data_IF_800355766324
#
_entry.id   IF_800355766324
#
_cell.length_a   1.000
_cell.length_b   1.000
_cell.length_c   1.000
_cell.angle_alpha   90.00
_cell.angle_beta   90.00
_cell.angle_gamma   90.00
#
_symmetry.space_group_name_H-M   'P 1'
#
loop_
_entity.id
_entity.type
_entity.pdbx_description
1 polymer ?
#
# COMPACT_ATOMS: atom_id res chain seq x y z
N UNK A 1 8.80 8.47 13.76
CA UNK A 1 9.65 8.13 15.46
C UNK A 1 10.76 8.07 14.25
N UNK A 2 12.23 8.76 14.79
CA UNK A 2 12.95 8.49 14.43
C UNK A 2 13.76 6.98 14.65
N UNK A 3 14.53 6.54 13.67
CA UNK A 3 14.95 5.38 13.36
C UNK A 3 15.93 5.33 14.82
N UNK A 4 16.22 4.88 15.49
CA UNK A 4 17.20 4.76 16.64
C UNK A 4 17.91 3.32 16.25
N UNK A 5 19.19 3.96 16.20
CA UNK A 5 20.25 2.53 16.10
C UNK A 5 20.57 2.28 17.16
N UNK A 6 20.12 0.44 17.42
CA UNK A 6 20.64 0.01 18.68
C UNK A 6 22.38 -0.68 18.46
N UNK A 7 23.03 -0.65 19.86
CA UNK A 7 24.30 -1.23 20.38
C UNK A 7 24.35 -2.44 19.85
N UNK A 8 25.79 -2.91 19.36
CA UNK A 8 26.16 -3.90 18.38
C UNK A 8 25.69 -4.87 19.27
N UNK A 9 25.38 -5.96 18.56
CA UNK A 9 25.56 -7.22 18.75
C UNK A 9 26.79 -8.36 18.05
N UNK A 10 27.46 -9.05 18.79
CA UNK A 10 28.41 -9.98 18.03
C UNK A 10 27.72 -10.99 17.28
N UNK A 11 27.75 -11.76 15.32
CA UNK A 11 27.08 -12.19 14.92
C UNK A 11 28.17 -12.83 14.22
N UNK A 12 28.53 -14.31 14.79
CA UNK A 12 29.18 -14.85 14.07
C UNK A 12 29.09 -15.22 12.52
N UNK A 13 29.74 -15.74 11.66
CA UNK A 13 29.53 -15.87 10.30
C UNK A 13 29.96 -17.41 9.95
N UNK A 14 29.40 -18.25 9.03
CA UNK A 14 29.54 -19.36 8.95
C UNK A 14 31.02 -19.21 8.08
N UNK A 15 32.14 -19.94 8.82
CA UNK A 15 33.53 -19.86 7.92
C UNK A 15 33.09 -21.23 6.57
N UNK A 16 32.26 -21.16 5.77
CA UNK A 16 31.99 -22.55 4.79
C UNK A 16 33.27 -22.96 4.18
N UNK A 17 34.54 -23.27 4.55
CA UNK A 17 35.55 -23.51 3.84
C UNK A 17 35.64 -24.34 2.59
N UNK A 18 36.06 -24.25 1.49
CA UNK A 18 36.32 -24.90 0.48
C UNK A 18 35.96 -26.00 0.25
N UNK A 19 36.11 -27.11 1.23
CA UNK A 19 35.61 -28.67 1.16
C UNK A 19 34.17 -29.05 1.01
N UNK A 20 33.07 -28.08 1.86
CA UNK A 20 31.75 -28.42 1.37
C UNK A 20 30.97 -27.77 0.05
N UNK A 21 32.28 -26.80 -0.96
CA UNK A 21 31.69 -26.28 -1.85
C UNK A 21 32.48 -27.59 -2.81
N UNK A 22 33.63 -28.21 -2.59
CA UNK A 22 34.03 -29.20 -3.53
C UNK A 22 32.94 -30.45 -2.71
N UNK A 23 32.46 -30.54 -2.04
CA UNK A 23 31.65 -32.02 -1.69
C UNK A 23 30.45 -31.70 -2.32
N UNK A 24 29.83 -30.85 -2.43
CA UNK A 24 28.11 -30.47 -2.85
C UNK A 24 28.78 -30.35 -5.05
N UNK A 25 30.09 -29.63 -5.43
CA UNK A 25 30.20 -29.98 -6.77
C UNK A 25 30.63 -31.54 -6.79
N UNK A 26 30.98 -32.22 -6.25
CA UNK A 26 31.12 -33.86 -6.49
C UNK A 26 29.58 -34.55 -6.69
N UNK A 27 28.72 -34.10 -5.84
CA UNK A 27 27.37 -34.39 -5.75
C UNK A 27 26.69 -34.12 -6.63
N UNK A 28 26.63 -33.37 -7.68
CA UNK A 28 26.44 -32.64 -8.81
C UNK A 28 27.13 -32.98 -10.19
N UNK A 29 28.11 -34.00 -9.78
CA UNK A 29 29.38 -33.80 -11.62
C UNK A 29 29.43 -35.40 -11.91
N UNK A 30 28.23 -35.93 -11.12
CA UNK A 30 28.13 -37.52 -12.22
C UNK A 30 27.32 -37.56 -13.40
N UNK A 31 27.72 -36.48 -14.52
CA UNK A 31 27.29 -36.82 -15.78
C UNK A 31 28.69 -36.37 -16.86
N UNK A 32 29.76 -36.44 -16.95
CA UNK A 32 29.99 -35.86 -18.35
C UNK A 32 29.29 -36.06 -19.45
N UNK A 33 28.51 -34.92 -19.78
CA UNK A 33 27.68 -34.58 -21.64
C UNK A 33 28.61 -33.55 -22.20
N UNK A 34 28.81 -33.74 -23.28
CA UNK A 34 29.49 -33.00 -24.15
C UNK A 34 29.40 -31.79 -24.87
N UNK A 35 29.85 -30.71 -25.44
CA UNK A 35 29.62 -29.76 -25.55
C UNK A 35 28.22 -29.19 -26.53
N UNK A 36 27.16 -28.93 -26.00
CA UNK A 36 25.95 -28.86 -26.97
C UNK A 36 26.01 -27.54 -27.13
N UNK A 37 26.01 -27.22 -28.49
CA UNK A 37 25.87 -26.21 -29.08
C UNK A 37 24.66 -25.30 -28.20
N UNK A 38 25.00 -23.73 -27.88
CA UNK A 38 24.40 -23.08 -28.06
C UNK A 38 22.47 -23.25 -28.36
N UNK A 39 21.67 -23.51 -28.09
CA UNK A 39 20.48 -23.50 -28.28
C UNK A 39 19.94 -21.98 -28.35
N UNK A 40 19.07 -21.46 -29.50
CA UNK A 40 18.76 -20.61 -29.71
C UNK A 40 17.75 -20.11 -28.32
N UNK A 41 17.57 -18.93 -28.16
CA UNK A 41 17.21 -18.94 -26.86
C UNK A 41 15.57 -18.53 -27.27
N UNK A 42 14.88 -18.99 -26.44
CA UNK A 42 13.68 -19.45 -26.26
C UNK A 42 12.66 -17.77 -26.51
N UNK A 43 11.90 -17.21 -27.44
CA UNK A 43 11.33 -16.63 -27.71
C UNK A 43 10.60 -15.95 -26.29
N UNK A 44 10.73 -14.62 -26.31
CA UNK A 44 9.54 -14.17 -24.85
C UNK A 44 8.33 -15.34 -25.15
N UNK A 45 7.64 -15.59 -24.08
CA UNK A 45 6.72 -16.53 -24.03
C UNK A 45 5.18 -15.23 -24.04
N UNK A 46 4.88 -15.42 -25.48
CA UNK A 46 3.49 -14.94 -25.71
C UNK A 46 2.46 -14.35 -24.42
N UNK A 47 2.90 -13.08 -23.95
CA UNK A 47 2.54 -12.54 -22.89
C UNK A 47 0.71 -12.85 -23.08
N UNK A 48 0.55 -13.62 -22.27
CA UNK A 48 -0.86 -13.80 -22.69
C UNK A 48 -2.08 -13.09 -21.98
N UNK A 49 -2.75 -12.45 -23.08
CA UNK A 49 -3.64 -11.34 -22.64
C UNK A 49 -4.59 -11.48 -21.30
N UNK A 50 -4.43 -10.64 -20.39
CA UNK A 50 -4.82 -10.87 -19.72
C UNK A 50 -6.81 -11.09 -19.91
N UNK A 51 -7.53 -12.20 -19.26
CA UNK A 51 -8.46 -12.37 -19.76
C UNK A 51 -9.87 -11.81 -18.38
N UNK A 52 -10.18 -10.45 -18.68
CA UNK A 52 -10.77 -10.43 -17.69
C UNK A 52 -11.91 -11.11 -16.94
N UNK A 53 -12.10 -11.04 -15.84
CA UNK A 53 -13.51 -12.23 -14.67
C UNK A 53 -14.74 -11.89 -15.89
N UNK A 54 -15.46 -12.72 -16.32
CA UNK A 54 -16.69 -12.75 -17.67
C UNK A 54 -17.71 -11.80 -16.88
N UNK A 55 -17.93 -11.36 -15.88
CA UNK A 55 -18.55 -9.96 -15.27
C UNK A 55 -17.82 -9.07 -15.27
N UNK A 56 -16.61 -8.18 -15.44
CA UNK A 56 -16.12 -7.18 -15.50
C UNK A 56 -17.17 -5.75 -15.91
N UNK A 57 -17.43 -4.88 -15.59
CA UNK A 57 -18.07 -3.88 -16.62
C UNK A 57 -17.36 -3.50 -17.27
N UNK A 58 -17.39 -2.81 -18.13
CA UNK A 58 -17.02 -2.43 -20.02
C UNK A 58 -17.08 -0.90 -19.75
N UNK A 59 -16.20 -0.48 -20.12
CA UNK A 59 -16.21 1.43 -20.73
C UNK A 59 -15.67 1.40 -22.63
N UNK A 60 -16.63 1.33 -23.09
CA UNK A 60 -16.35 1.71 -24.50
C UNK A 60 -15.64 -0.08 -25.21
N UNK A 61 -15.78 -1.06 -24.40
CA UNK A 61 -15.51 -2.00 -24.93
C UNK A 61 -14.01 -2.85 -23.94
N UNK A 62 -13.57 -1.90 -22.82
CA UNK A 62 -12.12 -1.98 -22.46
C UNK A 62 -12.60 -2.04 -20.65
N UNK A 63 -12.45 -3.65 -20.26
CA UNK A 63 -12.70 -3.55 -19.18
C UNK A 63 -12.11 -2.49 -17.56
N UNK A 64 -13.32 -2.12 -16.91
CA UNK A 64 -13.03 -1.39 -16.19
C UNK A 64 -12.13 -2.13 -14.93
N UNK A 65 -10.84 -1.39 -14.71
CA UNK A 65 -9.93 -2.13 -13.30
C UNK A 65 -10.78 -2.33 -12.43
N UNK A 66 -10.96 -3.34 -11.58
CA UNK A 66 -11.66 -3.42 -10.22
C UNK A 66 -10.22 -3.59 -9.86
N UNK A 67 -10.34 -3.27 -8.63
CA UNK A 67 -9.23 -3.76 -7.27
C UNK A 67 -9.17 -5.42 -7.18
N UNK A 68 -8.37 -6.10 -6.97
CA UNK A 68 -7.27 -5.68 -7.14
C UNK A 68 -5.89 -5.28 -8.46
N UNK A 69 -6.74 -5.13 -9.23
CA UNK A 69 -5.75 -4.38 -10.85
C UNK A 69 -4.75 -3.85 -10.60
N UNK A 70 -3.21 -4.27 -10.87
CA UNK A 70 -1.91 -3.20 -10.75
C UNK A 70 -1.42 -2.64 -12.17
N UNK A 71 -2.32 -2.70 -12.80
CA UNK A 71 -1.51 -2.54 -14.40
C UNK A 71 -1.15 -1.24 -14.36
N UNK A 72 -0.44 -0.17 -15.55
CA UNK A 72 0.36 0.43 -15.36
C UNK A 72 -0.54 1.99 -16.25
N UNK A 73 -1.37 1.71 -17.44
CA UNK A 73 -1.89 2.59 -17.83
C UNK A 73 -3.57 2.48 -17.28
N UNK A 74 -4.48 3.45 -17.05
CA UNK A 74 -5.51 3.16 -16.09
C UNK A 74 -6.17 4.35 -17.05
N UNK A 75 -7.91 3.43 -17.59
CA UNK A 75 -8.04 4.28 -18.80
C UNK A 75 -9.08 5.60 -18.29
N UNK A 76 -9.56 6.56 -19.05
CA UNK A 76 -10.29 7.71 -18.29
C UNK A 76 -11.68 6.88 -18.23
N UNK A 77 -12.29 6.75 -16.89
CA UNK A 77 -13.57 5.97 -17.26
C UNK A 77 -14.49 7.04 -16.14
N UNK A 78 -15.57 7.68 -16.91
CA UNK A 78 -16.52 8.49 -16.01
C UNK A 78 -16.94 8.04 -14.56
N UNK A 79 -17.29 8.84 -13.84
CA UNK A 79 -17.38 8.25 -12.24
C UNK A 79 -18.41 7.85 -12.32
N UNK A 80 -19.48 7.85 -12.43
CA UNK A 80 -20.99 7.46 -12.24
C UNK A 80 -20.72 5.50 -12.94
N UNK A 81 -20.13 5.64 -13.92
CA UNK A 81 -19.62 4.14 -14.68
C UNK A 81 -18.75 3.67 -13.75
N UNK A 82 -17.40 4.22 -13.22
CA UNK A 82 -16.64 3.85 -12.35
C UNK A 82 -17.44 3.40 -10.84
N UNK A 83 -18.26 3.53 -10.39
CA UNK A 83 -19.19 3.47 -9.23
C UNK A 83 -20.04 2.09 -9.47
N UNK A 84 -20.44 1.77 -10.77
CA UNK A 84 -20.92 0.50 -11.28
C UNK A 84 -19.89 -0.87 -10.51
N UNK A 85 -18.79 -0.33 -10.63
CA UNK A 85 -18.00 -1.42 -10.31
C UNK A 85 -18.01 -1.28 -8.89
N UNK A 86 -18.70 -0.92 -8.16
CA UNK A 86 -18.61 -0.83 -6.82
C UNK A 86 -19.99 -0.43 -6.13
N UNK A 87 -20.67 -1.24 -6.67
CA UNK A 87 -22.33 -1.25 -6.54
C UNK A 87 -22.73 -2.10 -5.12
N UNK A 88 -22.04 -3.18 -5.39
CA UNK A 88 -22.25 -4.21 -4.04
C UNK A 88 -22.08 -3.47 -3.14
N UNK A 89 -20.76 -3.30 -2.82
CA UNK A 89 -20.09 -2.39 -1.60
C UNK A 89 -21.63 -0.68 -1.31
N UNK A 90 -21.49 -0.16 -2.50
CA UNK A 90 -22.33 1.07 -2.19
C UNK A 90 -23.79 0.59 -1.22
N UNK A 91 -24.20 -0.50 -1.87
CA UNK A 91 -25.70 -1.19 -1.33
C UNK A 91 -25.57 -1.80 0.18
N UNK A 92 -24.12 -2.22 0.15
CA UNK A 92 -23.98 -2.34 1.66
C UNK A 92 -23.85 -1.34 2.43
N UNK A 93 -22.90 -0.75 2.34
CA UNK A 93 -23.36 1.54 2.66
C UNK A 93 -24.63 1.97 2.94
N UNK A 94 -25.37 1.85 1.62
CA UNK A 94 -26.54 2.10 1.95
C UNK A 94 -27.84 1.36 3.50
N UNK A 95 -27.48 -0.36 3.11
CA UNK A 95 -28.22 -0.61 4.51
C UNK A 95 -27.92 -0.47 5.45
N UNK A 96 -26.20 -0.37 5.80
CA UNK A 96 -25.43 0.10 7.05
C UNK A 96 -25.51 1.77 7.52
N UNK A 97 -25.87 2.79 6.46
CA UNK A 97 -26.06 3.60 7.05
C UNK A 97 -27.21 4.25 7.72
N UNK A 98 -28.16 3.56 7.85
CA UNK A 98 -29.76 3.78 8.63
C UNK A 98 -30.24 5.17 8.04
N UNK A 99 -29.91 5.59 6.78
CA UNK A 99 -30.64 6.77 6.11
C UNK A 99 -31.62 6.07 5.16
N UNK A 100 -32.53 6.76 4.88
CA UNK A 100 -33.91 6.55 4.14
C UNK A 100 -33.17 6.55 2.51
N UNK A 101 -33.48 6.30 1.48
CA UNK A 101 -32.95 5.76 0.45
C UNK A 101 -33.31 6.95 -0.50
N UNK A 102 -34.31 7.71 -0.18
CA UNK A 102 -33.68 9.48 -0.70
C UNK A 102 -33.22 10.52 -0.15
N UNK A 103 -32.92 10.27 1.21
CA UNK A 103 -32.35 11.01 1.78
C UNK A 103 -30.19 10.55 1.31
N UNK A 104 -30.42 9.30 1.57
CA UNK A 104 -29.10 8.63 0.86
C UNK A 104 -28.58 9.00 -0.64
N UNK A 105 -29.70 8.98 -1.25
CA UNK A 105 -29.41 9.52 -2.59
C UNK A 105 -29.49 11.01 -2.74
N UNK A 106 -30.12 11.71 -1.96
CA UNK A 106 -29.73 13.31 -1.78
C UNK A 106 -28.58 14.08 -1.83
N UNK A 107 -27.93 13.22 0.01
CA UNK A 107 -27.07 13.66 0.26
C UNK A 107 -25.36 12.58 0.34
N UNK A 108 -25.73 11.22 0.38
CA UNK A 108 -24.38 10.95 0.31
C UNK A 108 -23.71 10.23 -0.56
N UNK A 109 -24.86 9.80 -1.97
CA UNK A 109 -24.38 9.31 -2.91
C UNK A 109 -23.46 10.79 -4.01
N UNK A 110 -24.42 11.52 -3.79
CA UNK A 110 -23.48 12.80 -4.38
C UNK A 110 -22.01 12.93 -4.27
N UNK A 111 -22.01 13.06 -2.92
CA UNK A 111 -20.20 12.80 -2.29
C UNK A 111 -19.39 11.61 -2.63
N UNK A 112 -20.07 10.75 -2.80
CA UNK A 112 -19.37 9.49 -3.21
C UNK A 112 -18.93 9.88 -4.84
N UNK A 113 -20.04 9.70 -5.22
CA UNK A 113 -19.73 10.73 -7.23
C UNK A 113 -18.91 11.17 -7.59
N UNK A 114 -18.52 12.54 -6.50
CA UNK A 114 -17.61 13.50 -6.46
C UNK A 114 -15.84 12.95 -5.89
N UNK A 115 -16.14 11.85 -4.99
CA UNK A 115 -14.97 11.36 -4.34
C UNK A 115 -14.70 10.84 -5.52
N UNK A 116 -15.38 9.62 -5.81
CA UNK A 116 -14.99 8.84 -7.21
C UNK A 116 -13.76 10.09 -8.37
N UNK A 117 -14.76 11.07 -8.58
CA UNK A 117 -14.25 12.11 -9.82
C UNK A 117 -12.89 12.31 -9.27
N UNK A 118 -12.63 12.57 -8.14
CA UNK A 118 -11.33 13.64 -7.73
C UNK A 118 -10.05 12.29 -7.53
N UNK A 119 -10.72 10.82 -6.53
CA UNK A 119 -9.24 9.76 -6.86
C UNK A 119 -9.28 8.84 -7.69
N UNK A 120 -10.56 8.77 -8.38
CA UNK A 120 -10.63 8.20 -9.68
C UNK A 120 -10.24 6.69 -9.66
N UNK A 121 -9.16 6.12 -10.33
CA UNK A 121 -9.01 4.61 -9.77
C UNK A 121 -6.94 4.73 -9.31
N UNK A 122 -6.98 5.90 -8.79
CA UNK A 122 -5.71 5.68 -7.98
C UNK A 122 -5.71 4.65 -6.88
N UNK A 123 -4.50 4.30 -6.57
CA UNK A 123 -4.08 2.95 -5.37
C UNK A 123 -4.10 3.97 -3.87
N UNK A 124 -4.39 3.54 -2.90
CA UNK A 124 -4.15 3.79 -1.60
C UNK A 124 -3.19 3.69 -1.21
N UNK A 125 -1.89 2.75 -1.48
CA UNK A 125 -1.00 2.69 -1.02
C UNK A 125 0.06 1.91 -2.03
N UNK A 126 1.55 2.48 -2.14
CA UNK A 126 2.28 2.03 -3.42
C UNK A 126 2.26 0.39 -3.09
N UNK A 127 2.65 -0.28 -2.06
CA UNK A 127 2.09 -1.75 -1.71
C UNK A 127 2.14 -2.30 -0.91
N UNK A 128 1.35 -1.34 0.15
CA UNK A 128 0.57 -1.94 0.99
C UNK A 128 -1.09 -2.80 1.06
N UNK A 129 -2.04 -2.14 1.73
CA UNK A 129 -3.41 -2.28 1.37
C UNK A 129 -3.73 -1.61 -0.07
N UNK A 130 -4.59 -1.98 -0.25
CA UNK A 130 -5.08 -0.95 -1.40
C UNK A 130 -4.48 -0.59 -2.44
N UNK A 131 -3.61 -1.56 -2.58
CA UNK A 131 -1.98 -0.89 -3.69
C UNK A 131 -2.52 -1.52 -5.34
N UNK A 132 -3.63 -1.81 -5.26
CA UNK A 132 -4.33 -2.06 -7.23
C UNK A 132 -4.78 -0.42 -7.42
N UNK A 133 -5.22 -0.79 -8.82
CA UNK A 133 -5.91 0.47 -9.43
C UNK A 133 -7.32 0.40 -8.99
N UNK A 134 -8.00 1.54 -8.21
CA UNK A 134 -8.93 1.70 -8.08
C UNK A 134 -9.00 1.33 -6.28
N UNK A 135 -7.78 0.88 -6.31
CA UNK A 135 -7.46 1.14 -4.65
C UNK A 135 -7.86 2.01 -3.51
N UNK A 136 -7.94 3.46 -3.73
CA UNK A 136 -8.46 4.51 -3.05
C UNK A 136 -9.59 4.66 -2.85
N UNK A 137 -10.47 5.19 -4.13
CA UNK A 137 -11.72 4.51 -4.02
C UNK A 137 -12.29 3.49 -2.86
N UNK A 138 -11.84 2.43 -3.71
CA UNK A 138 -12.56 1.42 -3.00
C UNK A 138 -12.42 1.20 -1.33
N UNK A 139 -10.74 1.35 -0.79
CA UNK A 139 -10.67 1.91 0.39
C UNK A 139 -11.49 3.40 1.47
N UNK A 140 -11.78 4.50 0.47
CA UNK A 140 -12.54 5.07 1.06
C UNK A 140 -14.20 4.76 1.09
N UNK A 141 -14.92 3.98 0.47
CA UNK A 141 -15.96 3.74 0.50
C UNK A 141 -16.14 2.52 1.73
N UNK A 142 -14.80 1.35 1.48
CA UNK A 142 -14.95 0.60 2.56
C UNK A 142 -15.09 1.22 4.08
N UNK A 143 -13.91 2.37 4.45
CA UNK A 143 -14.05 2.79 5.43
C UNK A 143 -15.81 3.62 5.69
N UNK A 144 -15.97 4.04 4.76
CA UNK A 144 -17.41 4.58 5.44
C UNK A 144 -18.56 3.67 5.52
N UNK A 145 -18.29 2.37 5.04
CA UNK A 145 -19.27 0.97 5.47
C UNK A 145 -18.82 0.41 6.96
N UNK A 146 -17.98 0.49 7.34
CA UNK A 146 -17.00 0.12 8.36
C UNK A 146 -17.31 1.02 9.47
N UNK A 147 -17.60 2.53 9.28
CA UNK A 147 -17.84 3.76 10.14
C UNK A 147 -19.20 3.84 10.33
N UNK A 148 -20.36 3.43 9.49
CA UNK A 148 -21.96 3.21 9.76
C UNK A 148 -21.83 2.18 10.78
N UNK A 149 -21.49 0.99 10.14
CA UNK A 149 -21.27 -0.19 11.54
C UNK A 149 -20.74 0.11 12.73
N UNK A 150 -19.96 0.89 12.93
CA UNK A 150 -19.65 1.69 14.14
C UNK A 150 -20.33 2.63 14.66
N UNK A 151 -21.30 3.24 13.79
CA UNK A 151 -22.04 4.22 14.89
C UNK A 151 -22.88 3.51 14.92
N UNK A 152 -23.07 2.02 15.41
CA UNK A 152 -24.44 1.71 15.73
C UNK A 152 -24.04 1.15 17.30
N UNK A 153 -23.10 1.12 17.27
CA UNK A 153 -22.61 1.51 18.70
C UNK A 153 -22.24 2.70 19.66
N UNK A 154 -22.19 3.71 19.06
CA UNK A 154 -21.94 5.25 19.38
C UNK A 154 -22.99 5.65 19.70
N UNK A 155 -22.97 6.85 20.36
CA UNK A 155 -24.06 7.60 21.14
C UNK A 155 -23.35 9.47 20.97
N UNK A 156 -24.40 9.92 19.84
CA UNK A 156 -23.46 11.19 19.92
C UNK A 156 -24.29 12.50 20.69
N UNK A 157 -23.96 13.50 20.85
CA UNK A 157 -24.54 14.75 21.17
C UNK A 157 -25.53 14.20 22.79
N UNK A 158 -24.63 13.95 23.42
CA UNK A 158 -24.62 13.68 24.63
C UNK A 158 -25.01 14.68 25.53
N UNK A 159 -24.53 15.90 25.54
CA UNK A 159 -24.93 17.45 26.10
C UNK A 159 -26.43 17.99 25.24
N UNK A 160 -26.53 16.89 24.99
CA UNK A 160 -28.10 17.73 24.09
C UNK A 160 -29.61 17.22 24.95
N UNK A 161 -30.61 17.89 24.97
CA UNK A 161 -31.78 16.88 25.17
C UNK A 161 -32.18 15.85 23.83
N UNK A 162 -32.67 14.70 24.82
CA UNK A 162 -33.31 13.92 23.55
C UNK A 162 -33.79 14.03 22.38
N UNK A 163 -35.04 15.57 22.59
CA UNK A 163 -35.47 15.42 21.39
C UNK A 163 -34.52 16.32 20.19
N UNK A 164 -33.74 16.90 20.73
CA UNK A 164 -32.33 17.41 19.89
C UNK A 164 -31.52 16.55 19.60
N UNK A 165 -31.01 15.46 20.25
CA UNK A 165 -30.42 14.40 19.78
C UNK A 165 -30.94 13.31 18.70
N UNK A 166 -32.11 13.19 18.90
CA UNK A 166 -32.91 12.76 17.57
C UNK A 166 -32.74 13.35 16.17
N UNK A 167 -32.84 14.63 16.50
CA UNK A 167 -32.30 15.24 15.19
C UNK A 167 -30.89 15.54 14.60
N UNK A 168 -30.06 15.28 15.73
CA UNK A 168 -28.58 15.56 15.34
C UNK A 168 -27.69 13.68 15.38
N UNK A 169 -28.14 12.85 15.08
CA UNK A 169 -27.89 11.55 15.18
C UNK A 169 -27.60 11.47 13.47
N UNK A 170 -28.69 11.44 12.74
CA UNK A 170 -28.60 11.60 11.21
C UNK A 170 -27.39 12.40 10.82
N UNK A 171 -27.04 12.94 11.25
CA UNK A 171 -26.07 14.10 10.62
C UNK A 171 -24.52 13.75 11.38
N UNK A 172 -24.47 13.46 12.39
CA UNK A 172 -23.32 12.31 13.13
C UNK A 172 -22.63 11.18 12.17
N UNK A 173 -23.84 10.78 12.20
CA UNK A 173 -23.76 9.55 11.35
C UNK A 173 -23.54 9.53 10.24
N UNK A 174 -23.96 10.66 9.21
CA UNK A 174 -23.40 11.58 8.27
C UNK A 174 -22.06 11.60 8.30
N UNK A 175 -21.67 12.47 9.10
CA UNK A 175 -20.55 12.85 9.08
C UNK A 175 -19.38 12.05 9.75
N UNK A 176 -19.55 10.70 10.68
CA UNK A 176 -18.57 10.08 10.61
C UNK A 176 -18.39 9.24 9.56
N UNK A 177 -19.27 8.51 8.55
CA UNK A 177 -19.33 7.80 7.20
C UNK A 177 -18.41 8.69 6.04
N UNK A 178 -19.40 10.24 5.80
CA UNK A 178 -18.16 10.92 4.85
C UNK A 178 -16.61 11.44 5.27
N UNK A 179 -16.50 11.58 6.58
CA UNK A 179 -15.14 11.64 7.80
C UNK A 179 -14.32 10.44 6.98
N UNK A 180 -14.78 8.90 7.45
CA UNK A 180 -13.92 7.78 7.54
C UNK A 180 -13.79 7.88 5.76
N UNK A 181 -14.65 8.23 4.72
CA UNK A 181 -14.85 7.76 3.21
C UNK A 181 -13.38 9.22 2.40
N UNK A 182 -13.55 9.91 3.18
CA UNK A 182 -12.65 11.47 2.85
C UNK A 182 -11.18 11.66 4.11
N UNK A 183 -10.81 10.58 4.57
CA UNK A 183 -9.80 10.70 5.56
C UNK A 183 -7.96 10.55 4.90
N UNK A 184 -8.54 9.67 3.78
CA UNK A 184 -7.12 9.42 2.99
C UNK A 184 -6.92 10.57 1.96
N UNK A 185 -7.89 11.57 1.44
CA UNK A 185 -8.25 12.59 0.51
C UNK A 185 -7.02 13.46 -0.11
N UNK A 186 -6.22 13.34 1.36
CA UNK A 186 -5.02 14.50 1.06
C UNK A 186 -3.50 13.40 0.25
N UNK A 187 -3.78 12.11 0.05
CA UNK A 187 -2.73 11.22 -0.63
C UNK A 187 -2.39 11.72 -2.29
N UNK A 188 -3.54 12.35 -2.71
CA UNK A 188 -3.07 12.82 -3.88
C UNK A 188 -2.33 13.84 -3.86
N UNK A 189 -2.15 15.03 -2.54
CA UNK A 189 -1.10 15.82 -2.73
C UNK A 189 0.13 15.55 -2.39
N UNK A 190 0.56 14.45 -1.68
CA UNK A 190 1.64 14.06 -1.45
C UNK A 190 2.04 13.20 -1.52
N UNK A 191 1.57 11.60 -2.21
CA UNK A 191 1.64 10.26 -2.14
C UNK A 191 1.98 9.84 -3.72
N UNK A 192 0.80 10.11 -4.84
CA UNK A 192 0.55 9.45 -5.87
C UNK A 192 -0.23 10.92 -6.66
N UNK A 193 -0.22 10.62 -7.61
CA UNK A 193 -0.28 11.23 -9.21
C UNK A 193 -0.54 11.19 -10.31
N UNK A 194 -0.98 11.70 -11.29
CA UNK A 194 -1.35 11.35 -12.17
C UNK A 194 -0.57 11.45 -13.07
N UNK A 195 0.14 11.37 -14.47
CA UNK A 195 0.56 11.81 -15.55
C UNK A 195 0.15 11.42 -16.90
N UNK A 196 -0.04 11.80 -17.85
CA UNK A 196 -0.27 11.58 -19.42
C UNK A 196 0.86 10.04 -19.90
N UNK A 197 0.64 9.76 -20.97
CA UNK A 197 1.42 8.85 -21.16
C UNK A 197 2.72 9.47 -21.87
N UNK A 198 3.29 10.83 -22.44
CA UNK A 198 4.36 11.19 -22.64
C UNK A 198 5.21 11.99 -21.07
N UNK A 199 4.19 11.87 -20.11
CA UNK A 199 4.78 12.48 -18.72
C UNK A 199 4.97 14.11 -19.06
N UNK A 200 4.31 14.32 -20.00
CA UNK A 200 4.19 15.83 -20.56
C UNK A 200 3.26 16.54 -19.17
N UNK A 201 2.41 15.88 -19.05
CA UNK A 201 1.08 16.67 -18.15
C UNK A 201 1.04 15.70 -16.99
N UNK A 202 0.93 16.60 -15.88
CA UNK A 202 0.79 16.48 -14.68
C UNK A 202 -0.41 16.66 -14.39
N UNK A 203 -1.46 15.88 -13.54
CA UNK A 203 -2.23 16.06 -12.81
C UNK A 203 -2.14 17.12 -11.77
N UNK A 204 -2.58 18.40 -11.51
CA UNK A 204 -2.53 19.09 -10.50
C UNK A 204 -3.99 18.73 -9.38
N UNK A 205 -3.92 18.19 -8.13
CA UNK A 205 -5.06 17.47 -7.35
C UNK A 205 -5.85 19.14 -6.78
N UNK A 206 -4.75 20.34 -6.88
CA UNK A 206 -5.23 21.18 -6.29
C UNK A 206 -6.26 22.49 -6.96
N UNK A 207 -6.43 21.97 -8.32
CA UNK A 207 -7.18 22.96 -9.46
C UNK A 207 -8.57 21.88 -9.82
N UNK A 208 -8.59 20.27 -9.57
CA UNK A 208 -9.95 19.91 -10.28
C UNK A 208 -9.64 18.48 -9.62
N UNK A 209 -10.45 17.74 -10.02
CA UNK A 209 -10.70 16.29 -9.78
C UNK A 209 -9.77 15.89 -11.25
N UNK A 210 -9.35 14.29 -10.65
CA UNK A 210 -8.42 13.90 -11.60
C UNK A 210 -9.44 13.35 -13.02
N UNK A 211 -10.75 13.47 -13.00
CA UNK A 211 -11.52 13.29 -14.06
C UNK A 211 -11.40 14.28 -14.59
N UNK A 212 -12.08 15.27 -13.96
CA UNK A 212 -12.17 16.42 -14.79
C UNK A 212 -10.74 16.93 -15.78
N UNK A 213 -9.55 16.75 -14.99
CA UNK A 213 -8.38 16.91 -15.60
C UNK A 213 -8.17 15.83 -16.95
N UNK A 214 -8.78 14.43 -17.23
CA UNK A 214 -8.77 13.96 -18.04
C UNK A 214 -9.68 14.23 -19.47
N UNK A 215 -10.55 15.09 -18.73
CA UNK A 215 -11.81 15.21 -19.48
C UNK A 215 -11.00 16.55 -20.26
N UNK A 216 -10.97 18.03 -19.84
CA UNK A 216 -10.37 19.08 -20.03
C UNK A 216 -8.59 18.83 -21.42
N UNK A 217 -8.47 17.82 -21.34
CA UNK A 217 -7.23 17.03 -21.51
C UNK A 217 -7.34 16.48 -22.88
N UNK A 218 -8.87 15.52 -23.07
CA UNK A 218 -8.62 14.38 -23.93
C UNK A 218 -8.05 13.25 -23.69
N UNK A 219 -7.76 13.27 -22.47
CA UNK A 219 -6.70 12.25 -22.51
C UNK A 219 -7.59 10.98 -22.30
N UNK A 220 -7.63 9.94 -23.12
CA UNK A 220 -7.99 8.09 -23.02
C UNK A 220 -7.59 7.66 -21.84
N UNK A 221 -6.45 7.55 -21.23
CA UNK A 221 -5.83 7.26 -20.33
C UNK A 221 -4.95 7.69 -19.39
N UNK A 222 -4.30 7.79 -18.17
CA UNK A 222 -2.93 8.23 -17.52
C UNK A 222 -2.62 6.86 -17.07
N UNK A 223 -1.18 7.75 -16.52
CA UNK A 223 0.03 6.54 -16.00
C UNK A 223 0.18 6.84 -14.40
N UNK A 224 -0.34 6.41 -13.65
CA UNK A 224 0.11 6.38 -11.66
C UNK A 224 1.58 6.81 -11.47
N UNK A 225 1.79 8.00 -11.18
CA UNK A 225 2.84 8.57 -10.88
C UNK A 225 3.19 8.67 -9.76
N UNK A 226 4.14 7.98 -8.61
CA UNK A 226 4.44 8.09 -7.42
C UNK A 226 4.78 9.04 -7.09
N UNK A 227 5.06 9.69 -5.88
CA UNK A 227 5.80 11.18 -5.43
C UNK A 227 7.09 10.99 -4.52
N UNK A 228 8.33 11.25 -4.61
CA UNK A 228 9.34 10.93 -3.92
C UNK A 228 9.44 11.74 -3.07
N UNK A 229 10.08 10.89 -1.61
CA UNK A 229 10.41 11.54 -0.29
C UNK A 229 9.61 10.76 0.54
N UNK A 230 10.19 11.57 1.86
CA UNK A 230 9.12 10.87 3.07
C UNK A 230 7.77 11.74 3.09
N UNK A 231 6.98 10.76 3.13
CA UNK A 231 5.40 11.01 3.28
C UNK A 231 4.59 10.88 4.18
N UNK A 232 4.85 9.78 4.99
CA UNK A 232 4.52 9.55 6.23
C UNK A 232 3.84 10.61 7.24
N UNK A 233 1.99 10.86 7.53
CA UNK A 233 1.38 11.38 7.70
C UNK A 233 1.28 13.00 7.46
N UNK A 234 1.95 12.88 6.57
CA UNK A 234 1.42 14.19 5.22
C UNK A 234 0.40 14.82 5.12
N UNK A 235 -0.26 13.59 4.51
CA UNK A 235 -2.00 13.54 3.71
C UNK A 235 -2.68 14.10 4.72
N UNK A 236 -3.03 13.87 6.30
CA UNK A 236 -3.45 14.42 6.53
C UNK A 236 -4.10 15.61 7.38
N UNK A 237 -2.62 16.11 7.12
CA UNK A 237 -2.67 17.74 7.47
C UNK A 237 -3.53 18.41 6.04
N UNK A 238 -3.62 17.98 5.14
CA UNK A 238 -4.16 18.51 2.83
C UNK A 238 -5.53 17.68 3.42
N UNK A 239 -5.85 16.62 4.17
CA UNK A 239 -7.35 15.88 3.87
C UNK A 239 -7.98 17.08 4.15
N UNK A 240 -7.84 17.70 5.53
CA UNK A 240 -9.07 18.77 5.96
C UNK A 240 -9.12 20.03 4.82
N UNK A 241 -7.93 20.61 4.01
CA UNK A 241 -8.40 21.77 3.04
C UNK A 241 -8.95 21.18 1.67
N UNK A 242 -9.55 19.82 1.39
CA UNK A 242 -10.18 19.24 0.34
C UNK A 242 -11.39 18.68 0.14
N UNK A 243 -12.37 19.13 1.58
CA UNK A 243 -12.80 18.41 2.15
C UNK A 243 -14.20 19.49 1.33
N UNK A 244 -14.57 20.37 1.34
CA UNK A 244 -14.94 21.65 0.90
C UNK A 244 -15.20 21.28 -0.60
N UNK A 245 -14.20 20.30 -1.61
CA UNK A 245 -14.53 20.41 -2.89
C UNK A 245 -15.40 19.19 -3.09
N UNK A 246 -15.17 18.68 -2.39
CA UNK A 246 -15.82 16.76 -2.38
C UNK A 246 -17.61 17.00 -2.18
N UNK A 247 -17.65 17.49 -0.77
CA UNK A 247 -18.73 17.33 0.19
C UNK A 247 -19.86 18.76 -1.02
N UNK A 248 -21.03 18.32 -1.70
CA UNK A 248 -21.69 19.26 -1.90
C UNK A 248 -22.18 20.03 -1.20
N UNK A 249 -22.09 21.45 -1.76
CA UNK A 249 -22.93 22.43 -0.78
C UNK A 249 -24.41 21.93 -0.21
N UNK A 250 -24.94 21.40 -0.59
CA UNK A 250 -26.55 21.06 -0.39
C UNK A 250 -26.28 19.41 1.06
N UNK A 251 -25.03 19.01 1.07
CA UNK A 251 -24.95 18.25 1.73
C UNK A 251 -24.04 18.76 2.95
N UNK A 252 -23.40 19.80 3.25
CA UNK A 252 -22.40 20.55 4.27
C UNK A 252 -24.02 21.44 4.65
N UNK A 253 -24.94 22.05 4.23
CA UNK A 253 -25.89 22.39 3.97
C UNK A 253 -26.83 21.83 5.44
N UNK A 254 -27.10 20.72 4.62
CA UNK A 254 -27.63 19.83 5.97
C UNK A 254 -27.07 19.43 6.64
N UNK A 255 -25.78 18.52 6.77
CA UNK A 255 -24.94 18.67 8.03
C UNK A 255 -24.96 19.76 8.56
N UNK A 256 -25.03 21.17 8.68
CA UNK A 256 -24.89 22.08 9.58
C UNK A 256 -26.13 22.50 10.29
N UNK A 257 -27.58 22.46 9.25
CA UNK A 257 -28.75 22.30 10.30
C UNK A 257 -28.71 21.79 11.48
N UNK A 258 -29.97 22.52 12.53
CA UNK A 258 -30.52 21.78 13.65
C UNK A 258 -29.10 21.61 14.51
N UNK A 259 -27.84 22.63 14.98
CA UNK A 259 -26.82 22.49 15.37
C UNK A 259 -25.77 21.49 15.37
N UNK A 260 -25.86 20.93 14.12
CA UNK A 260 -25.44 20.17 13.28
C UNK A 260 -23.73 20.48 13.20
N UNK A 261 -23.87 21.42 13.14
CA UNK A 261 -22.41 22.46 13.19
C UNK A 261 -20.93 21.39 14.20
N UNK A 262 -21.83 20.97 15.01
CA UNK A 262 -20.64 20.49 16.05
C UNK A 262 -20.30 19.01 15.58
N UNK A 263 -21.31 18.52 14.42
CA UNK A 263 -20.70 17.09 13.77
C UNK A 263 -19.96 17.40 12.84
N UNK A 264 -20.23 18.18 11.98
CA UNK A 264 -18.76 19.35 10.82
C UNK A 264 -17.64 19.69 11.67
N UNK A 265 -17.48 19.92 12.65
CA UNK A 265 -16.30 20.58 13.56
C UNK A 265 -15.43 19.17 14.09
N UNK A 266 -15.90 17.93 14.34
CA UNK A 266 -15.74 17.13 14.65
C UNK A 266 -15.16 16.22 13.54
N UNK A 267 -16.02 16.54 12.75
CA UNK A 267 -15.23 15.33 11.25
C UNK A 267 -14.14 16.23 10.45
N UNK A 268 -14.26 17.68 10.66
CA UNK A 268 -13.03 18.30 10.04
C UNK A 268 -12.08 18.25 10.96
N UNK A 269 -11.66 18.01 12.40
CA UNK A 269 -11.45 17.87 13.53
C UNK A 269 -10.26 16.62 13.38
N UNK A 270 -11.36 15.73 13.08
CA UNK A 270 -10.93 14.19 12.68
C UNK A 270 -9.68 13.93 11.55
N UNK A 271 -9.99 15.13 10.54
CA UNK A 271 -9.85 14.73 9.01
C UNK A 271 -8.03 15.97 8.96
N UNK A 272 -8.30 16.80 10.31
CA UNK A 272 -6.98 17.31 10.24
C UNK A 272 -5.73 16.85 11.13
N UNK A 273 -5.98 15.30 11.00
CA UNK A 273 -5.03 14.25 12.38
C UNK A 273 -4.90 14.98 13.48
N UNK A 274 -6.14 15.55 14.15
CA UNK A 274 -6.18 16.22 15.79
C UNK A 274 -6.88 14.35 16.22
N UNK A 275 -5.78 14.63 17.18
CA UNK A 275 -5.80 13.22 18.07
C UNK A 275 -7.17 13.50 19.76
N UNK A 276 -8.09 14.64 19.72
CA UNK A 276 -8.65 14.59 20.66
C UNK A 276 -9.55 13.17 21.24
N UNK A 277 -9.06 12.92 22.60
CA UNK A 277 -9.85 11.87 22.79
C UNK A 277 -11.38 12.15 23.05
N UNK A 278 -11.82 13.12 23.12
CA UNK A 278 -13.19 13.42 23.31
C UNK A 278 -14.30 13.81 21.91
N UNK A 279 -13.18 13.40 20.71
CA UNK A 279 -14.24 13.48 19.52
C UNK A 279 -14.44 11.79 18.86
N UNK A 280 -15.61 11.81 19.70
CA UNK A 280 -15.89 10.35 18.70
C UNK A 280 -15.90 10.27 17.29
N UNK A 281 -15.64 10.99 16.81
CA UNK A 281 -15.15 10.52 15.25
C UNK A 281 -14.52 10.29 14.72
N UNK A 282 -13.35 10.70 15.36
CA UNK A 282 -12.01 10.56 15.21
C UNK A 282 -11.52 9.31 15.54
N UNK A 283 -12.41 8.54 16.87
CA UNK A 283 -12.11 7.34 17.10
C UNK A 283 -12.94 6.33 15.74
N UNK A 284 -13.72 6.57 15.39
CA UNK A 284 -14.77 5.58 14.84
C UNK A 284 -13.89 5.85 13.11
N UNK A 285 -13.30 6.75 12.51
CA UNK A 285 -12.40 7.04 11.36
C UNK A 285 -11.68 5.91 11.61
N UNK A 286 -10.92 6.17 12.22
CA UNK A 286 -9.67 5.05 12.86
C UNK A 286 -9.73 3.50 12.91
N UNK A 287 -11.04 3.23 13.42
CA UNK A 287 -11.74 2.39 14.04
C UNK A 287 -12.17 1.66 12.13
N UNK A 288 -12.37 2.57 11.55
CA UNK A 288 -12.60 2.04 10.22
C UNK A 288 -11.98 2.06 9.46
N UNK A 289 -11.09 2.83 9.27
CA UNK A 289 -9.79 2.82 8.28
C UNK A 289 -8.71 1.38 8.76
N UNK A 290 -8.84 1.60 10.26
CA UNK A 290 -8.24 -0.13 10.40
C UNK A 290 -8.49 -1.47 10.06
N UNK A 291 -10.33 -1.40 9.65
CA UNK A 291 -11.03 -2.97 9.50
C UNK A 291 -10.98 -2.47 7.97
N UNK A 292 -11.04 -1.44 7.26
CA UNK A 292 -10.59 -1.69 5.92
C UNK A 292 -9.03 -2.05 5.60
N UNK A 293 -8.30 -1.97 6.24
CA UNK A 293 -6.59 -2.27 5.84
C UNK A 293 -6.96 -3.76 6.30
N UNK A 294 -7.56 -4.29 7.54
CA UNK A 294 -7.38 -5.57 8.09
C UNK A 294 -7.97 -6.80 7.36
N UNK A 295 -9.29 -6.44 6.46
CA UNK A 295 -9.88 -7.10 5.50
C UNK A 295 -9.21 -7.12 4.11
N UNK A 296 -8.28 -6.16 4.06
CA UNK A 296 -7.47 -6.03 2.32
C UNK A 296 -6.60 -7.13 2.58
N UNK A 297 -5.67 -7.16 3.71
CA UNK A 297 -5.06 -8.13 4.18
C UNK A 297 -5.00 -9.23 4.19
N UNK A 298 -6.46 -9.52 4.94
CA UNK A 298 -7.27 -10.89 4.35
C UNK A 298 -7.45 -11.52 3.55
N UNK A 299 -8.21 -10.82 2.69
CA UNK A 299 -8.72 -11.33 0.96
C UNK A 299 -7.53 -11.04 0.21
N UNK A 300 -6.15 -10.52 0.69
CA UNK A 300 -4.75 -10.82 -0.17
C UNK A 300 -3.78 -11.71 0.06
N UNK A 301 -4.13 -12.26 1.42
CA UNK A 301 -3.74 -13.77 2.02
C UNK A 301 -4.98 -14.65 1.79
N UNK A 302 -5.93 -14.67 1.36
CA UNK A 302 -6.33 -15.48 0.82
C UNK A 302 -6.68 -15.83 -0.95
N UNK A 303 -6.38 -14.77 -1.85
CA UNK A 303 -6.05 -14.91 -3.18
C UNK A 303 -4.58 -15.17 -3.09
N UNK A 304 -3.74 -15.24 -2.12
CA UNK A 304 -2.49 -16.07 -2.41
C UNK A 304 -2.47 -17.40 -2.11
N UNK A 305 -3.38 -17.96 -1.42
CA UNK A 305 -3.26 -19.14 -1.13
C UNK A 305 -3.89 -19.99 -2.20
N UNK A 306 -5.21 -19.30 -2.44
CA UNK A 306 -5.86 -19.58 -3.70
C UNK A 306 -5.05 -19.79 -5.48
N UNK A 307 -3.39 -19.13 -4.94
CA UNK A 307 -2.60 -19.60 -6.10
C UNK A 307 -2.66 -18.05 -7.55
N UNK A 308 -3.10 -16.87 -6.59
CA UNK A 308 -2.80 -15.83 -6.89
C UNK A 308 -1.71 -14.94 -6.80
N UNK A 309 -0.93 -14.30 -7.62
CA UNK A 309 -0.06 -13.74 -7.37
C UNK A 309 0.04 -12.19 -7.30
N UNK A 310 -0.81 -11.70 -6.55
CA UNK A 310 -1.03 -10.21 -5.75
C UNK A 310 -1.55 -10.06 -4.79
N UNK A 311 -0.33 -8.82 -4.28
CA UNK A 311 -0.40 -8.30 -2.72
C UNK A 311 0.76 -8.04 -2.43
N UNK A 312 0.76 -7.47 -1.11
CA UNK A 312 2.21 -6.70 -1.07
C UNK A 312 3.49 -8.13 -0.50
N UNK A 313 2.91 -8.99 -0.18
CA UNK A 313 3.60 -10.59 0.33
C UNK A 313 4.11 -10.99 -0.80
N UNK A 314 3.28 -10.77 -1.90
CA UNK A 314 3.73 -11.10 -3.50
C UNK A 314 4.95 -10.51 -3.77
N UNK A 315 5.10 -9.55 -3.31
CA UNK A 315 6.27 -8.24 -3.69
C UNK A 315 7.10 -8.42 -2.79
N UNK A 316 6.94 -8.82 -1.52
CA UNK A 316 7.83 -9.38 -0.57
C UNK A 316 8.56 -10.42 -1.01
N UNK A 317 8.00 -11.49 -1.27
CA UNK A 317 8.43 -12.65 -1.84
C UNK A 317 9.14 -12.50 -3.32
N UNK A 318 9.23 -11.94 -4.15
CA UNK A 318 9.60 -11.24 -5.27
C UNK A 318 10.82 -10.41 -5.11
N UNK A 319 10.68 -9.53 -3.97
CA UNK A 319 12.09 -9.29 -3.44
C UNK A 319 13.28 -10.27 -2.67
N UNK A 320 12.64 -10.87 -1.78
CA UNK A 320 13.19 -12.03 -1.52
C UNK A 320 13.60 -13.09 -2.50
N UNK A 321 13.00 -13.51 -3.39
CA UNK A 321 13.58 -14.44 -4.76
C UNK A 321 14.92 -13.35 -5.42
N UNK A 322 14.55 -12.23 -5.80
CA UNK A 322 15.01 -11.18 -6.50
C UNK A 322 16.75 -11.53 -5.89
N UNK A 323 17.19 -11.23 -4.48
CA UNK A 323 18.19 -11.22 -3.57
C UNK A 323 18.49 -12.86 -3.85
N UNK A 324 17.81 -13.36 -3.47
CA UNK A 324 18.32 -15.08 -3.63
C UNK A 324 18.83 -15.52 -5.30
N UNK A 325 18.13 -14.99 -6.28
CA UNK A 325 18.48 -15.97 -7.59
C UNK A 325 19.88 -14.64 -7.63
N UNK A 326 19.91 -13.59 -7.18
CA UNK A 326 21.60 -12.77 -8.02
C UNK A 326 22.58 -13.39 -7.02
N UNK A 327 22.27 -13.83 -5.81
CA UNK A 327 23.31 -14.81 -4.98
C UNK A 327 23.21 -16.23 -5.39
N UNK A 328 22.51 -17.05 -5.62
CA UNK A 328 22.80 -18.17 -6.83
C UNK A 328 23.30 -18.19 -8.22
N UNK A 329 23.32 -17.45 -8.90
CA UNK A 329 23.84 -17.07 -9.55
C UNK A 329 25.10 -16.03 -9.70
N UNK A 330 25.58 -16.22 -8.28
CA UNK A 330 27.20 -15.55 -8.46
C UNK A 330 27.22 -14.13 -8.97
N UNK A 331 25.89 -13.51 -9.26
CA UNK A 331 26.08 -11.87 -9.42
C UNK A 331 26.55 -11.28 -8.60
N UNK A 332 25.43 -11.82 -7.35
CA UNK A 332 25.69 -10.86 -5.82
C UNK A 332 27.32 -11.65 -5.02
N UNK A 333 28.00 -11.02 -4.43
CA UNK A 333 28.97 -11.56 -3.85
C UNK A 333 28.72 -11.98 -2.49
N UNK A 334 28.83 -13.06 -1.61
CA UNK A 334 28.14 -13.35 -0.51
C UNK A 334 29.85 -13.29 0.79
N UNK A 335 29.64 -12.90 1.54
CA UNK A 335 31.05 -13.16 2.84
C UNK A 335 32.29 -12.71 2.08
N UNK A 336 32.41 -11.61 1.69
CA UNK A 336 33.67 -10.62 1.52
C UNK A 336 33.61 -9.12 1.69
N UNK A 337 34.59 -8.66 1.56
CA UNK A 337 35.00 -7.40 2.71
C UNK A 337 33.51 -6.28 2.17
N UNK A 338 33.22 -6.40 0.84
CA UNK A 338 32.45 -4.74 0.08
C UNK A 338 30.87 -5.89 -0.03
N UNK A 339 31.16 -7.01 -0.21
CA UNK A 339 29.85 -7.73 -0.48
C UNK A 339 28.78 -7.27 -0.26
N UNK A 340 28.44 -6.60 1.60
CA UNK A 340 27.06 -6.21 2.02
C UNK A 340 26.08 -7.55 2.65
N UNK A 341 26.42 -8.98 1.97
CA UNK A 341 25.36 -9.55 2.11
C UNK A 341 26.29 -10.65 2.45
N UNK A 342 26.12 -11.28 4.08
CA UNK A 342 26.26 -12.30 4.87
C UNK A 342 25.91 -13.26 5.45
N UNK A 343 26.56 -14.64 4.98
CA UNK A 343 25.97 -15.42 5.51
C UNK A 343 26.22 -15.73 7.14
N UNK A 344 25.09 -16.19 8.15
CA UNK A 344 25.63 -15.98 9.45
C UNK A 344 24.56 -16.92 10.12
N UNK A 345 25.43 -17.28 11.54
CA UNK A 345 24.36 -18.51 12.60
C UNK A 345 22.68 -18.39 12.22
N UNK A 346 22.08 -17.09 12.14
CA UNK A 346 21.35 -16.39 12.93
C UNK A 346 20.18 -16.28 11.84
N UNK A 347 21.11 -16.82 10.11
CA UNK A 347 20.11 -16.30 9.07
C UNK A 347 21.60 -15.21 8.13
N UNK A 348 20.42 -14.67 7.00
CA UNK A 348 20.81 -13.85 5.59
C UNK A 348 21.16 -12.71 6.94
N UNK A 349 22.04 -11.82 6.83
CA UNK A 349 22.53 -10.19 6.89
C UNK A 349 22.84 -9.63 6.16
N UNK A 350 21.78 -8.52 5.35
CA UNK A 350 22.22 -7.77 4.22
C UNK A 350 22.15 -6.10 4.74
N UNK A 351 23.13 -5.90 4.23
CA UNK A 351 22.98 -4.13 4.21
C UNK A 351 22.28 -3.60 3.80
N UNK A 352 21.35 -2.24 4.56
CA UNK A 352 20.85 -1.63 4.57
C UNK A 352 21.27 -0.54 4.19
N UNK A 353 20.29 0.79 3.79
CA UNK A 353 19.93 0.78 2.52
C UNK A 353 20.58 0.07 1.15
N UNK A 354 21.76 -0.33 1.35
CA UNK A 354 22.13 -0.54 -0.28
C UNK A 354 22.08 -1.60 -0.58
N UNK A 355 21.70 -2.78 -0.23
CA UNK A 355 21.53 -3.95 -0.87
C UNK A 355 19.82 -3.79 -1.48
N UNK A 356 19.44 -3.00 -0.70
CA UNK A 356 17.69 -2.79 -1.10
C UNK A 356 17.42 -2.20 -2.13
N UNK A 357 18.65 -1.34 -1.93
CA UNK A 357 18.65 0.14 -3.74
C UNK A 357 18.97 -1.20 -4.87
N UNK A 358 19.91 -2.15 -4.93
CA UNK A 358 20.39 -2.76 -5.94
C UNK A 358 19.24 -4.10 -6.33
N UNK A 359 18.22 -4.58 -5.55
CA UNK A 359 17.30 -5.08 -5.23
C UNK A 359 16.10 -4.67 -6.16
N UNK A 360 15.18 -3.53 -5.68
CA UNK A 360 14.72 -2.21 -6.04
C UNK A 360 15.14 -2.03 -7.82
N UNK A 361 16.43 -1.94 -8.17
CA UNK A 361 17.25 -1.41 -9.35
C UNK A 361 16.70 -3.00 -10.04
N UNK A 362 17.21 -4.39 -9.59
CA UNK A 362 17.37 -5.40 -10.00
C UNK A 362 15.60 -5.66 -10.73
N UNK A 363 14.78 -5.60 -9.81
CA UNK A 363 13.67 -5.73 -10.14
C UNK A 363 12.63 -5.04 -11.19
N UNK A 364 13.39 -3.78 -11.28
CA UNK A 364 12.73 -2.75 -12.42
C UNK A 364 13.32 -3.25 -13.55
N UNK A 365 14.74 -3.51 -14.00
CA UNK A 365 15.67 -3.90 -15.22
C UNK A 365 14.73 -5.21 -15.47
N UNK A 366 14.27 -6.42 -14.47
CA UNK A 366 13.51 -6.97 -14.48
C UNK A 366 11.85 -6.90 -15.55
N UNK A 367 11.54 -5.19 -15.52
CA UNK A 367 10.59 -5.14 -16.23
C UNK A 367 9.13 -5.02 -14.83
N UNK A 368 9.89 -4.74 -13.74
CA UNK A 368 8.92 -5.14 -12.92
C UNK A 368 8.43 -3.65 -12.07
N UNK A 369 7.10 -3.21 -11.95
CA UNK A 369 6.91 -1.65 -11.93
C UNK A 369 5.93 -1.57 -10.59
N UNK A 370 5.68 -2.66 -10.13
CA UNK A 370 4.62 -3.00 -8.60
C UNK A 370 5.86 -2.83 -7.75
N UNK A 371 7.02 -2.09 -7.78
CA UNK A 371 7.58 -2.43 -6.63
C UNK A 371 8.42 -1.06 -6.32
N UNK A 372 8.46 -0.89 -4.79
CA UNK A 372 8.70 0.57 -4.38
C UNK A 372 9.66 1.34 -4.58
N UNK A 373 9.85 2.62 -4.55
CA UNK A 373 11.00 2.91 -4.83
C UNK A 373 11.80 3.40 -3.51
N UNK A 374 11.30 3.43 -2.29
CA UNK A 374 12.11 3.75 -1.06
C UNK A 374 12.26 2.50 -0.48
N UNK A 375 13.73 2.49 -0.30
CA UNK A 375 14.41 1.49 0.19
C UNK A 375 13.49 1.08 2.08
N UNK A 376 13.10 2.36 2.36
CA UNK A 376 12.39 1.83 3.93
C UNK A 376 11.58 0.88 3.87
N UNK A 377 10.07 1.68 2.46
CA UNK A 377 9.20 0.65 1.82
C UNK A 377 9.30 -0.83 2.03
N UNK A 378 10.46 -1.10 1.50
CA UNK A 378 11.01 -2.18 1.46
C UNK A 378 11.40 -3.20 3.15
N UNK A 379 11.57 -2.58 3.92
CA UNK A 379 12.00 -2.52 5.08
C UNK A 379 10.65 -2.99 5.59
N UNK A 380 10.17 -2.63 5.24
CA UNK A 380 8.45 -2.39 6.43
C UNK A 380 7.52 -3.34 6.15
N UNK A 381 7.68 -3.43 4.31
CA UNK A 381 6.88 -4.91 3.47
C UNK A 381 7.48 -6.23 4.23
N UNK A 382 8.89 -6.22 4.43
CA UNK A 382 9.69 -7.52 4.42
C UNK A 382 9.48 -7.95 6.41
N UNK A 383 9.28 -6.76 7.34
CA UNK A 383 8.73 -6.95 8.38
C UNK A 383 7.61 -7.51 8.51
N UNK A 384 6.49 -6.59 7.56
CA UNK A 384 5.23 -7.08 8.07
C UNK A 384 4.52 -8.13 7.84
N UNK A 385 5.49 -9.02 6.41
CA UNK A 385 5.09 -10.02 6.01
C UNK A 385 6.18 -11.34 6.83
N UNK A 386 6.82 -10.59 7.66
CA UNK A 386 7.69 -11.93 8.44
C UNK A 386 8.91 -12.41 8.02
N UNK A 387 9.54 -11.83 6.86
CA UNK A 387 10.88 -12.54 6.16
C UNK A 387 11.93 -12.02 7.27
N UNK A 388 11.76 -10.87 8.16
CA UNK A 388 13.18 -9.97 8.69
C UNK A 388 12.57 -10.75 10.31
N UNK A 389 14.15 -11.08 10.94
CA UNK A 389 14.08 -11.11 11.92
C UNK A 389 13.87 -10.17 13.31
N UNK A 390 12.99 -9.57 13.81
CA UNK A 390 13.14 -8.58 14.85
C UNK A 390 14.30 -8.45 15.41
N UNK A 391 14.98 -7.21 15.63
CA UNK A 391 16.06 -6.86 16.66
C UNK A 391 15.37 -6.53 17.89
N UNK A 392 14.81 -7.60 18.95
CA UNK A 392 14.26 -7.04 19.89
C UNK A 392 15.57 -6.73 21.49
N UNK A 393 15.35 -5.56 22.28
CA UNK A 393 16.28 -5.06 22.50
C UNK A 393 16.10 -6.09 24.35
N UNK A 394 16.85 -5.61 25.04
CA UNK A 394 15.81 -5.97 26.37
C UNK A 394 15.07 -5.42 27.53
N UNK A 395 15.20 -4.01 26.91
CA UNK A 395 14.30 -2.87 27.26
C UNK A 395 12.93 -3.62 26.69
N UNK A 396 12.46 -4.21 25.83
CA UNK A 396 11.14 -4.59 25.12
C UNK A 396 11.49 -3.57 23.38
N UNK A 397 11.99 -2.99 23.38
CA UNK A 397 12.61 -1.82 22.01
C UNK A 397 12.67 -3.41 20.98
N UNK A 398 11.87 -2.63 20.00
CA UNK A 398 12.06 -2.98 18.60
C UNK A 398 12.40 -2.82 17.41
N UNK A 399 13.33 -2.90 16.66
CA UNK A 399 14.14 -2.16 15.46
C UNK A 399 13.81 -3.50 14.55
N UNK A 400 13.82 -2.77 12.86
CA UNK A 400 13.82 -3.47 11.71
C UNK A 400 15.00 -3.67 11.51
N UNK A 401 16.60 -3.07 11.69
CA UNK A 401 17.60 -3.55 11.18
C UNK A 401 18.75 -4.35 12.58
N UNK A 402 19.70 -4.77 12.22
CA UNK A 402 20.82 -5.17 13.08
C UNK A 402 21.55 -4.28 12.98
N UNK A 403 22.56 -4.15 13.65
CA UNK A 403 23.85 -4.02 14.07
C UNK A 403 24.77 -5.22 14.34
N UNK A 404 25.74 -5.40 13.50
CA UNK A 404 26.51 -6.37 13.90
C UNK A 404 27.89 -5.77 13.39
N UNK A 405 28.94 -6.46 13.83
CA UNK A 405 30.59 -6.82 13.02
C UNK A 405 30.40 -8.32 12.79
N UNK A 406 30.35 -8.21 11.38
CA UNK A 406 30.63 -9.46 10.62
C UNK A 406 32.38 -9.92 10.68
N UNK A 407 33.08 -10.96 10.72
CA UNK A 407 33.78 -11.51 10.59
C UNK A 407 34.06 -11.97 8.98
N UNK A 408 34.76 -11.75 8.60
CA UNK A 408 35.01 -12.47 7.04
C UNK A 408 36.83 -12.24 6.99
N UNK A 409 37.07 -13.61 5.96
CA UNK A 409 38.11 -13.90 5.71
C UNK A 409 39.11 -13.54 4.41
N UNK A 410 39.88 -12.20 4.19
CA UNK A 410 40.05 -12.00 3.13
C UNK A 410 41.84 -11.89 3.16
N UNK A 411 41.89 -12.67 2.00
CA UNK A 411 43.49 -13.05 1.51
C UNK A 411 44.21 -13.65 2.97
N UNK A 412 43.36 -14.79 3.74
CA UNK A 412 44.04 -15.29 4.67
C UNK A 412 44.27 -14.04 5.99
N UNK A 413 43.26 -13.43 6.18
CA UNK A 413 43.35 -12.33 7.28
C UNK A 413 42.09 -12.25 7.87
N UNK A 414 41.56 -12.80 8.89
CA UNK A 414 39.91 -12.28 9.58
C UNK A 414 40.18 -10.33 9.78
N UNK A 415 39.07 -10.06 8.92
CA UNK A 415 38.55 -8.64 8.87
C UNK A 415 37.50 -8.73 9.39
N UNK A 416 36.89 -7.79 10.03
CA UNK A 416 36.26 -7.67 11.27
C UNK A 416 35.36 -5.97 10.63
N UNK A 417 33.69 -6.69 9.85
CA UNK A 417 33.03 -5.22 8.77
C UNK A 417 32.23 -5.15 9.89
N UNK A 418 31.50 -3.44 10.09
CA UNK A 418 30.46 -3.17 10.48
C UNK A 418 29.25 -3.16 9.37
N UNK A 419 28.43 -3.47 10.12
CA UNK A 419 27.20 -3.67 9.38
C UNK A 419 25.63 -3.62 9.72
N UNK A 420 25.14 -2.45 8.90
CA UNK A 420 23.95 -2.20 9.43
C UNK A 420 22.87 -3.07 8.44
N UNK A 421 22.13 -3.97 8.83
CA UNK A 421 21.27 -4.57 7.78
C UNK A 421 19.89 -5.29 8.33
N UNK A 422 19.27 -6.05 7.38
CA UNK A 422 17.95 -6.72 7.74
C UNK A 422 18.39 -8.15 7.96
N UNK A 423 18.05 -8.99 8.72
CA UNK A 423 17.96 -10.35 8.90
C UNK A 423 17.11 -11.05 8.71
N UNK A 424 17.01 -11.76 7.29
CA UNK A 424 16.72 -13.17 6.71
C UNK A 424 16.73 -13.68 7.77
N UNK A 425 15.30 -14.72 7.72
CA UNK A 425 15.23 -16.10 8.51
C UNK A 425 15.70 -17.13 7.78
N UNK A 426 16.06 -18.16 8.63
CA UNK A 426 16.66 -19.22 7.77
C UNK A 426 15.32 -19.86 7.24
N UNK A 427 14.47 -20.20 7.18
CA UNK A 427 12.95 -20.65 6.36
C UNK A 427 13.27 -19.98 5.23
N UNK A 428 13.35 -18.82 4.95
CA UNK A 428 12.83 -18.31 3.90
C UNK A 428 14.11 -18.39 2.48
N UNK A 429 14.89 -18.56 2.95
CA UNK A 429 16.59 -18.40 2.09
C UNK A 429 16.83 -19.87 1.77
#
# INVERSE_FOLDING_TARGET
MGARVAPGQSIHVLNVGESVLQAIRKFFSGAEAAPAQAAPQPAPAPVTPFTPPTNAPLFQGVPIPTYPDKGLAVPAVPPGILLESQQALIDDLQRASSMSHEDFQALLLPTIEAYAGYVHLLPASEAHHHCGQGGLLRHGIECAFYAALKCESAVFALDHPPSTRKQLEPRWRAAAMIGAMLHDMGKPLVDVGAIDGSGDLSWNPHTGSLYSWLEDHGLPYYMIHWRPGARHKRHEAFTAALVYRIIPASTMAWLGEHHGQEAVDAMMMALSGSSDPRNPLAAIIKAADSASVSRDIQDARARQAAGGQGGSRGVAARIVRAIHDKIETGEWIVNSVDAGIYRTTEGLLVAFPAVAVKAIQALRDAGESSIPNEPMKILEILTDHGFLKPNVQPDGATYMTWQAHVTVTDRGQSIQVPVTGMLFTREEL
#
